data_IF_406186908109
#
_entry.id   IF_406186908109
#
_cell.length_a   1.000
_cell.length_b   1.000
_cell.length_c   1.000
_cell.angle_alpha   90.00
_cell.angle_beta   90.00
_cell.angle_gamma   90.00
#
_symmetry.space_group_name_H-M   'P 1'
#
loop_
_entity.id
_entity.type
_entity.pdbx_description
1 polymer ?
#
# COMPACT_ATOMS: atom_id res chain seq x y z
N UNK A 1 -11.20 1.01 1.91
CA UNK A 1 -9.89 1.10 1.51
C UNK A 1 -9.01 0.06 2.65
N UNK A 2 -7.72 -0.75 2.11
CA UNK A 2 -7.37 -1.50 3.01
C UNK A 2 -6.01 -1.23 3.64
N UNK A 3 -5.47 -1.04 4.52
CA UNK A 3 -3.58 -0.62 4.95
C UNK A 3 -3.17 -2.59 5.17
N UNK A 4 -2.12 -2.65 4.54
CA UNK A 4 -0.99 -3.49 4.63
C UNK A 4 0.33 -2.91 5.19
N UNK A 5 1.05 -3.91 6.18
CA UNK A 5 1.81 -3.23 7.27
C UNK A 5 2.79 -4.42 7.13
N UNK A 6 4.10 -4.09 7.92
CA UNK A 6 5.37 -5.40 8.09
C UNK A 6 6.49 -4.63 7.61
N UNK A 7 7.62 -5.40 8.11
CA UNK A 7 8.85 -4.92 8.30
C UNK A 7 8.73 -4.86 6.31
N UNK A 8 10.30 -4.41 6.63
CA UNK A 8 10.89 -4.45 5.14
C UNK A 8 10.76 -6.24 4.64
N UNK A 9 10.72 -6.36 3.37
CA UNK A 9 10.44 -7.42 2.93
C UNK A 9 10.05 -8.64 3.27
N UNK A 10 8.80 -7.83 3.81
CA UNK A 10 7.84 -9.02 4.47
C UNK A 10 6.74 -9.39 3.21
N UNK A 11 6.56 -8.79 1.68
CA UNK A 11 6.07 -8.67 0.75
C UNK A 11 5.13 -7.90 0.25
N UNK A 12 4.96 -6.64 1.26
CA UNK A 12 4.31 -5.61 0.77
C UNK A 12 4.24 -5.36 -0.96
N UNK A 13 5.30 -4.60 -1.45
CA UNK A 13 5.41 -4.24 -3.03
C UNK A 13 4.89 -5.66 -3.43
N UNK A 14 5.05 -6.60 -2.68
CA UNK A 14 4.64 -7.73 -4.10
C UNK A 14 3.55 -8.11 -3.83
N UNK A 15 2.69 -8.27 -2.62
CA UNK A 15 1.36 -8.09 -2.77
C UNK A 15 0.24 -6.64 -3.68
N UNK A 16 0.79 -5.51 -3.50
CA UNK A 16 0.38 -4.16 -4.30
C UNK A 16 0.66 -4.92 -5.60
N UNK A 17 2.02 -5.13 -6.42
CA UNK A 17 2.07 -5.90 -7.75
C UNK A 17 1.28 -6.53 -7.95
N UNK A 18 0.82 -8.15 -7.06
CA UNK A 18 0.22 -9.00 -7.72
C UNK A 18 -1.89 -8.48 -7.28
N UNK A 19 -1.73 -7.88 -6.73
CA UNK A 19 -3.20 -6.84 -6.87
C UNK A 19 -3.76 -6.45 -7.90
N UNK A 20 -2.50 -5.18 -8.31
CA UNK A 20 -2.37 -4.53 -9.62
C UNK A 20 -2.83 -5.23 -10.74
N UNK A 21 -1.79 -6.24 -11.24
CA UNK A 21 -1.59 -7.72 -11.63
C UNK A 21 -3.08 -7.97 -12.17
N UNK A 22 -3.44 -8.57 -10.74
CA UNK A 22 -4.83 -9.40 -10.90
C UNK A 22 -5.94 -8.46 -11.46
N UNK A 23 -6.11 -6.94 -10.88
CA UNK A 23 -7.07 -5.91 -11.37
C UNK A 23 -7.10 -5.87 -12.90
N UNK A 24 -5.97 -5.59 -13.62
CA UNK A 24 -5.44 -5.79 -15.06
C UNK A 24 -6.29 -6.96 -15.64
N UNK A 25 -6.06 -8.35 -15.18
CA UNK A 25 -6.48 -9.75 -15.54
C UNK A 25 -7.99 -9.53 -15.51
N UNK A 26 -8.62 -8.72 -14.54
CA UNK A 26 -10.10 -8.80 -14.50
C UNK A 26 -10.50 -7.19 -15.33
N UNK A 27 -10.00 -7.10 -16.14
CA UNK A 27 -10.18 -5.93 -17.29
C UNK A 27 -10.51 -4.52 -16.71
N UNK A 28 -10.19 -4.08 -15.60
CA UNK A 28 -10.28 -2.92 -15.10
C UNK A 28 -8.41 -2.16 -15.26
N UNK A 29 -8.36 -0.75 -14.72
CA UNK A 29 -7.48 -0.34 -14.98
C UNK A 29 -6.90 -0.19 -13.70
N UNK A 30 -5.54 0.36 -13.15
CA UNK A 30 -5.15 0.90 -12.49
C UNK A 30 -4.46 2.09 -11.92
N UNK A 31 -4.52 2.98 -11.11
CA UNK A 31 -3.42 3.50 -10.51
C UNK A 31 -2.45 3.44 -9.47
N UNK A 32 -1.71 3.63 -9.79
CA UNK A 32 -0.27 3.29 -8.77
C UNK A 32 0.85 3.99 -8.45
N UNK A 33 0.72 4.68 -7.01
CA UNK A 33 1.44 5.49 -6.48
C UNK A 33 2.65 5.02 -5.76
N UNK A 34 4.03 4.56 -6.37
CA UNK A 34 5.17 4.01 -6.45
C UNK A 34 6.11 4.88 -5.79
N UNK A 35 6.55 4.61 -4.58
CA UNK A 35 7.21 5.93 -3.78
C UNK A 35 8.64 5.03 -3.55
N UNK A 36 8.48 3.88 -3.50
CA UNK A 36 9.57 3.03 -3.16
C UNK A 36 10.43 2.44 -4.61
N UNK A 37 10.42 2.52 -5.74
CA UNK A 37 10.99 2.13 -7.06
C UNK A 37 10.53 0.59 -7.17
N UNK A 38 9.46 0.05 -8.15
CA UNK A 38 9.00 -0.71 -8.50
C UNK A 38 9.89 -1.54 -8.97
N UNK A 39 10.42 -2.47 -9.07
CA UNK A 39 11.44 -3.52 -9.81
C UNK A 39 10.78 -3.87 -11.34
N UNK A 40 11.22 -3.49 -12.37
CA UNK A 40 10.66 -3.95 -13.17
C UNK A 40 10.79 -5.22 -13.84
N UNK A 41 12.37 -6.12 -13.45
CA UNK A 41 12.00 -7.89 -13.32
C UNK A 41 11.23 -8.72 -12.61
N UNK A 42 11.04 -7.90 -11.72
CA UNK A 42 9.52 -8.27 -10.24
C UNK A 42 8.76 -8.13 -10.95
N UNK A 43 7.77 -7.09 -11.52
CA UNK A 43 6.71 -6.89 -12.13
C UNK A 43 6.47 -8.17 -13.40
N UNK A 44 7.79 -8.05 -14.33
CA UNK A 44 7.15 -8.96 -14.84
C UNK A 44 7.41 -10.67 -14.82
N UNK A 45 7.99 -10.96 -13.48
CA UNK A 45 8.07 -12.06 -12.91
C UNK A 45 6.42 -12.50 -12.41
N UNK A 46 5.88 -11.49 -11.59
CA UNK A 46 4.33 -11.80 -11.22
C UNK A 46 4.30 -11.29 -12.32
N UNK A 47 3.61 -10.93 -13.33
CA UNK A 47 3.01 -10.50 -14.56
C UNK A 47 2.90 -11.68 -15.32
N UNK A 48 4.10 -12.51 -15.22
CA UNK A 48 3.95 -13.47 -16.67
C UNK A 48 4.61 -12.73 -17.70
N UNK A 49 3.65 -13.83 -19.09
CA UNK A 49 3.93 -13.42 -20.41
C UNK A 49 3.61 -12.27 -21.09
N UNK A 50 2.45 -11.65 -20.61
CA UNK A 50 1.49 -10.47 -20.86
C UNK A 50 2.15 -9.61 -20.02
N UNK A 51 2.95 -9.23 -19.31
CA UNK A 51 3.60 -8.09 -18.48
C UNK A 51 3.72 -7.00 -19.56
N UNK A 52 3.69 -6.92 -20.51
CA UNK A 52 3.84 -5.71 -21.44
C UNK A 52 2.12 -4.97 -21.45
N UNK A 53 1.11 -5.76 -22.09
CA UNK A 53 -0.12 -5.51 -21.96
C UNK A 53 0.02 -5.03 -20.53
N UNK A 54 -0.39 -5.82 -19.77
CA UNK A 54 -0.82 -5.44 -18.21
C UNK A 54 0.07 -4.16 -17.63
N UNK A 55 1.03 -4.24 -17.75
CA UNK A 55 1.68 -2.56 -17.90
C UNK A 55 1.39 -1.68 -18.66
N UNK A 56 0.39 -1.29 -19.77
CA UNK A 56 0.24 -0.38 -20.68
C UNK A 56 -1.31 -0.08 -19.36
N UNK A 57 -2.13 -0.83 -18.94
CA UNK A 57 -3.19 -0.40 -18.41
C UNK A 57 -2.99 0.36 -17.00
N UNK A 58 -1.79 0.07 -16.29
CA UNK A 58 -1.13 0.53 -15.05
C UNK A 58 -0.81 2.24 -15.57
N UNK A 59 -1.39 2.72 -14.57
CA UNK A 59 -0.66 4.27 -14.43
C UNK A 59 -0.19 4.56 -13.32
N UNK A 60 0.95 5.04 -13.36
CA UNK A 60 1.98 5.03 -12.74
C UNK A 60 2.27 6.22 -12.24
N UNK A 61 2.45 6.81 -10.75
CA UNK A 61 3.25 8.34 -10.66
C UNK A 61 4.37 7.90 -9.58
N UNK A 62 5.85 8.43 -9.69
CA UNK A 62 6.76 8.27 -9.35
C UNK A 62 7.10 9.68 -8.04
N UNK A 63 6.44 9.71 -7.33
CA UNK A 63 7.07 10.93 -6.72
C UNK A 63 8.25 10.58 -5.93
N UNK A 64 9.44 11.93 -5.92
CA UNK A 64 10.25 12.01 -5.23
C UNK A 64 10.39 12.59 -3.88
N UNK A 65 9.50 13.72 -3.34
CA UNK A 65 9.09 13.67 -2.08
C UNK A 65 7.85 13.61 -1.66
N UNK A 66 7.97 13.86 -0.31
CA UNK A 66 6.37 13.82 0.13
C UNK A 66 5.36 15.01 -0.14
N UNK A 67 5.80 16.32 -0.77
CA UNK A 67 5.37 17.37 -1.28
C UNK A 67 4.40 16.35 -3.00
N UNK A 68 5.64 16.04 -3.84
CA UNK A 68 4.99 15.32 -4.67
C UNK A 68 4.04 14.38 -4.67
N UNK A 69 4.37 13.29 -3.58
CA UNK A 69 3.55 12.36 -3.05
C UNK A 69 1.64 12.70 -2.99
N UNK A 70 1.73 14.26 -2.05
CA UNK A 70 0.53 14.46 -2.24
C UNK A 70 -0.17 15.21 -3.64
N UNK A 71 0.83 16.19 -4.50
CA UNK A 71 0.42 16.23 -5.18
C UNK A 71 0.00 15.21 -6.54
N UNK A 72 0.46 14.10 -6.44
CA UNK A 72 -0.03 13.08 -7.20
C UNK A 72 -0.99 12.06 -6.55
N UNK A 73 -1.37 12.02 -5.01
CA UNK A 73 -2.71 12.05 -4.74
C UNK A 73 -4.13 12.35 -4.94
N UNK A 74 -3.45 14.01 -5.16
CA UNK A 74 -4.75 14.97 -5.40
C UNK A 74 -5.21 14.90 -6.80
N UNK A 75 -4.33 14.22 -7.82
CA UNK A 75 -4.44 14.05 -9.48
C UNK A 75 -5.06 13.08 -9.91
N UNK A 76 -4.96 11.39 -8.61
CA UNK A 76 -5.89 11.18 -8.84
C UNK A 76 -7.17 10.99 -9.16
N UNK A 77 -8.21 12.19 -8.32
CA UNK A 77 -9.60 12.38 -9.07
C UNK A 77 -9.47 12.81 -10.43
N UNK A 78 -8.98 13.01 -11.07
CA UNK A 78 -8.89 13.79 -12.34
C UNK A 78 -8.92 12.06 -13.33
N UNK A 79 -8.31 11.23 -12.96
CA UNK A 79 -8.14 10.17 -13.79
C UNK A 79 -9.32 9.47 -13.56
N UNK A 80 -10.28 9.34 -12.61
CA UNK A 80 -10.99 8.42 -12.25
C UNK A 80 -11.97 8.12 -13.25
N UNK A 81 -12.18 6.87 -13.91
CA UNK A 81 -13.18 6.59 -15.17
C UNK A 81 -14.04 5.33 -14.14
N UNK A 82 -15.23 4.78 -15.32
CA UNK A 82 -15.34 3.96 -14.86
C UNK A 82 -14.54 2.11 -15.08
N UNK A 83 -13.22 2.65 -16.00
CA UNK A 83 -12.33 1.50 -16.41
C UNK A 83 -11.57 1.42 -15.04
N UNK A 84 -11.09 2.16 -14.37
CA UNK A 84 -10.25 2.12 -12.96
C UNK A 84 -11.08 1.45 -11.93
N UNK A 85 -10.31 0.54 -11.47
CA UNK A 85 -11.10 -1.13 -10.46
C UNK A 85 -9.93 -1.21 -9.16
N UNK A 86 -8.73 -0.35 -9.18
CA UNK A 86 -8.12 -0.07 -7.96
C UNK A 86 -7.09 1.05 -7.74
N UNK A 87 -6.72 1.60 -6.51
CA UNK A 87 -5.47 2.68 -6.59
C UNK A 87 -4.35 2.08 -5.74
N UNK A 88 -3.23 2.37 -5.45
CA UNK A 88 -2.20 1.62 -4.75
C UNK A 88 -1.57 2.88 -4.43
N UNK A 89 -1.00 2.74 -3.14
CA UNK A 89 -0.04 3.88 -2.75
C UNK A 89 1.12 2.82 -1.70
N UNK A 90 2.12 2.72 -2.03
CA UNK A 90 3.50 1.85 -1.92
C UNK A 90 4.54 2.35 -2.38
N UNK A 91 4.69 3.29 -1.05
CA UNK A 91 4.04 3.28 0.65
C UNK A 91 3.89 4.71 0.35
N UNK A 92 2.73 4.52 1.64
CA UNK A 92 2.40 5.85 2.06
C UNK A 92 3.05 6.50 2.73
N UNK A 93 3.69 5.80 3.56
CA UNK A 93 4.90 6.67 4.56
C UNK A 93 5.91 6.86 4.56
N UNK A 94 6.28 6.08 2.97
CA UNK A 94 8.02 6.15 2.61
C UNK A 94 9.08 7.81 2.76
N UNK A 95 8.07 8.64 2.66
CA UNK A 95 8.42 10.00 2.84
C UNK A 95 8.47 10.61 3.94
N UNK A 96 7.15 10.56 4.63
CA UNK A 96 6.97 10.52 5.54
C UNK A 96 7.70 10.52 7.00
N UNK A 97 8.21 9.13 6.87
CA UNK A 97 9.26 8.91 7.56
C UNK A 97 10.22 9.52 7.69
N UNK A 98 10.83 10.20 6.67
CA UNK A 98 11.72 11.36 6.86
C UNK A 98 11.53 12.60 7.21
N UNK A 99 10.53 13.10 6.97
CA UNK A 99 9.73 14.46 7.84
C UNK A 99 10.00 14.27 9.16
N UNK A 100 9.35 12.68 9.54
CA UNK A 100 9.77 12.61 11.64
C UNK A 100 11.07 12.96 12.02
N UNK A 101 12.14 12.83 11.42
CA UNK A 101 13.39 12.82 12.01
C UNK A 101 13.92 14.41 12.13
N UNK A 102 12.91 15.59 11.59
CA UNK A 102 12.85 16.94 11.45
C UNK A 102 12.01 16.97 12.49
N UNK A 103 12.66 17.55 13.55
CA UNK A 103 11.29 18.31 14.83
C UNK A 103 10.58 19.54 14.61
N UNK A 104 10.94 20.03 13.77
CA UNK A 104 10.17 21.37 13.65
C UNK A 104 8.31 20.65 12.53
N UNK A 105 9.00 19.72 11.76
CA UNK A 105 7.74 19.47 10.71
C UNK A 105 6.86 18.65 10.90
N UNK A 106 7.31 17.40 12.64
CA UNK A 106 6.04 16.22 12.53
C UNK A 106 4.74 16.88 12.70
N UNK A 107 4.31 18.15 13.35
CA UNK A 107 3.11 18.27 13.23
C UNK A 107 2.32 18.43 11.98
N UNK A 108 2.84 18.77 11.32
CA UNK A 108 2.70 19.83 9.71
C UNK A 108 2.46 18.03 9.41
N UNK A 109 3.79 17.33 8.95
CA UNK A 109 3.50 16.37 8.19
C UNK A 109 2.84 15.09 8.75
N UNK A 110 2.26 15.03 9.60
CA UNK A 110 1.76 13.63 10.33
C UNK A 110 0.08 14.43 10.12
N UNK A 111 -0.28 15.60 9.57
CA UNK A 111 -1.74 16.40 9.46
C UNK A 111 -1.40 16.39 7.81
N UNK A 112 -0.58 16.63 7.21
CA UNK A 112 -0.89 16.37 5.72
C UNK A 112 -0.82 14.86 5.23
N UNK A 113 -0.18 14.06 5.82
CA UNK A 113 -0.76 12.49 5.79
C UNK A 113 -1.95 11.92 5.88
N UNK A 114 -2.42 12.88 7.33
CA UNK A 114 -3.58 12.41 7.53
C UNK A 114 -4.90 12.71 6.27
N UNK A 115 -4.35 14.30 5.80
CA UNK A 115 -5.24 14.75 4.72
C UNK A 115 -5.16 13.91 3.60
N UNK A 116 -3.75 13.61 2.96
CA UNK A 116 -3.43 12.09 1.73
C UNK A 116 -4.53 11.24 2.24
N UNK A 117 -4.58 10.28 3.28
CA UNK A 117 -5.18 9.39 3.55
C UNK A 117 -6.80 9.61 3.65
N UNK A 118 -7.11 10.38 4.38
CA UNK A 118 -8.50 11.24 4.44
C UNK A 118 -9.07 11.43 2.54
N UNK A 119 -8.68 12.13 1.88
CA UNK A 119 -8.58 12.16 0.55
C UNK A 119 -8.73 10.43 -0.41
N UNK A 120 -7.99 9.87 -0.10
CA UNK A 120 -7.88 8.41 -0.76
C UNK A 120 -9.33 7.77 -0.20
N UNK A 121 -9.47 7.61 1.21
CA UNK A 121 -10.55 7.25 1.65
C UNK A 121 -12.11 7.85 1.22
N UNK A 122 -11.79 9.32 1.02
CA UNK A 122 -12.75 9.90 0.25
C UNK A 122 -13.22 9.89 -1.29
N UNK A 123 -11.89 9.46 -1.97
CA UNK A 123 -12.12 8.78 -3.32
C UNK A 123 -12.56 7.24 -2.81
N UNK A 124 -12.28 6.17 -2.37
CA UNK A 124 -13.08 4.94 -1.94
C UNK A 124 -14.15 4.60 -2.08
N UNK A 125 -15.19 5.83 -1.08
CA UNK A 125 -16.31 6.10 -0.92
C UNK A 125 -17.62 6.47 -1.70
N UNK A 126 -16.76 7.77 -2.51
CA UNK A 126 -17.59 8.54 -3.64
C UNK A 126 -17.47 7.30 -4.98
N UNK A 127 -16.47 6.84 -5.30
CA UNK A 127 -16.56 6.26 -6.63
C UNK A 127 -16.58 4.66 -6.54
N UNK A 128 -16.76 4.40 -5.49
CA UNK A 128 -16.83 2.62 -4.66
C UNK A 128 -15.36 2.29 -5.74
N UNK A 129 -14.41 3.29 -5.01
CA UNK A 129 -13.29 2.08 -5.66
C UNK A 129 -12.61 1.20 -4.56
N UNK A 130 -11.54 0.50 -5.00
CA UNK A 130 -10.91 -0.30 -4.40
C UNK A 130 -9.46 0.43 -3.93
N UNK A 131 -8.87 0.77 -2.69
CA UNK A 131 -7.76 1.58 -2.34
C UNK A 131 -7.01 0.99 -1.58
N UNK A 132 -6.04 0.30 -1.90
CA UNK A 132 -4.88 -0.46 -0.97
C UNK A 132 -3.57 0.72 -0.49
N UNK A 133 -3.11 0.83 0.71
CA UNK A 133 -2.03 1.29 1.19
C UNK A 133 -1.14 0.36 1.40
N UNK A 134 0.50 0.47 1.37
CA UNK A 134 1.58 -0.24 2.40
C UNK A 134 1.91 0.92 3.33
N UNK A 135 2.28 0.22 4.20
CA UNK A 135 3.03 0.98 5.54
C UNK A 135 4.20 0.53 6.02
N UNK A 136 5.25 1.08 6.01
CA UNK A 136 6.12 0.71 6.96
C UNK A 136 6.32 0.48 8.38
N UNK A 137 6.58 -0.06 9.00
CA UNK A 137 6.18 -0.21 10.70
C UNK A 137 7.81 0.63 11.09
N UNK A 138 7.88 1.09 12.72
CA UNK A 138 8.19 1.16 13.85
C UNK A 138 8.22 0.28 14.82
N UNK A 139 9.46 -0.07 15.98
CA UNK A 139 9.38 -0.97 16.86
C UNK A 139 9.06 -0.11 18.02
N UNK A 140 7.86 -0.63 18.67
CA UNK A 140 7.34 0.67 19.65
C UNK A 140 7.93 0.24 20.75
N UNK A 141 9.34 0.67 21.74
CA UNK A 141 10.10 0.44 22.42
C UNK A 141 9.25 0.55 23.94
N UNK A 142 8.07 0.48 24.06
CA UNK A 142 7.49 0.39 25.60
C UNK A 142 6.72 -1.05 25.44
N UNK A 143 6.40 -1.42 24.37
CA UNK A 143 5.67 -2.68 23.87
C UNK A 143 6.58 -4.07 23.05
N UNK A 144 7.74 -3.35 23.24
CA UNK A 144 8.45 -4.49 21.96
C UNK A 144 7.89 -5.26 20.93
N UNK A 145 6.57 -4.50 20.44
CA UNK A 145 5.71 -4.85 19.02
C UNK A 145 6.21 -3.69 17.44
N UNK A 146 5.86 -3.90 16.85
CA UNK A 146 6.24 -3.98 15.12
C UNK A 146 4.49 -2.77 15.46
N UNK A 147 4.61 -1.19 15.04
CA UNK A 147 3.76 -0.92 14.99
C UNK A 147 3.32 -0.11 13.61
N UNK A 148 2.59 0.12 12.96
CA UNK A 148 2.54 1.07 11.42
C UNK A 148 2.70 2.53 11.88
N UNK A 149 3.16 3.30 10.82
CA UNK A 149 3.79 4.48 10.89
C UNK A 149 2.52 5.38 10.56
N UNK A 150 2.44 6.57 10.88
CA UNK A 150 1.02 7.03 10.92
C UNK A 150 0.05 7.03 12.10
N UNK A 151 0.18 6.15 13.21
CA UNK A 151 -0.58 6.24 14.18
C UNK A 151 -1.66 6.18 13.92
N UNK A 152 -2.84 6.21 15.07
CA UNK A 152 -4.31 5.80 14.97
C UNK A 152 -5.18 6.52 14.11
N UNK A 153 -4.72 7.61 13.56
CA UNK A 153 -5.57 8.16 12.44
C UNK A 153 -5.69 7.51 11.11
N UNK A 154 -4.42 6.92 10.72
CA UNK A 154 -4.81 5.73 9.33
C UNK A 154 -5.42 4.71 9.92
N UNK A 155 -5.50 4.07 10.72
CA UNK A 155 -6.08 2.86 11.48
C UNK A 155 -7.43 2.87 11.42
N UNK A 156 -7.83 4.04 12.11
CA UNK A 156 -9.14 4.50 11.50
C UNK A 156 -9.82 4.55 10.45
N UNK A 157 -9.48 5.33 9.69
CA UNK A 157 -9.76 5.41 8.71
C UNK A 157 -10.42 3.60 7.83
N UNK A 158 -8.56 3.01 7.61
CA UNK A 158 -8.71 1.69 7.50
C UNK A 158 -9.84 0.67 7.79
N UNK A 159 -10.38 0.16 6.98
CA UNK A 159 -11.60 -0.98 7.04
C UNK A 159 -10.63 -2.30 7.25
N UNK A 160 -9.93 -2.78 6.81
CA UNK A 160 -9.16 -3.68 6.91
C UNK A 160 -7.38 -3.26 6.73
N UNK A 161 -7.15 -4.19 7.90
CA UNK A 161 -5.67 -3.92 8.24
C UNK A 161 -5.03 -5.18 8.09
N UNK A 162 -3.93 -5.62 7.24
CA UNK A 162 -3.32 -6.39 7.04
C UNK A 162 -1.96 -6.52 7.55
N UNK A 163 -1.06 -7.33 8.45
CA UNK A 163 0.11 -7.22 9.00
C UNK A 163 0.79 -8.41 8.16
N UNK A 164 1.90 -8.34 7.64
CA UNK A 164 2.52 -9.11 6.83
C UNK A 164 3.96 -9.40 7.75
N UNK A 165 3.79 -10.41 8.44
CA UNK A 165 5.19 -11.21 9.02
C UNK A 165 6.01 -12.22 7.94
N UNK A 166 7.19 -11.69 8.88
CA UNK A 166 8.23 -12.61 8.69
C UNK A 166 8.64 -13.67 9.98
N UNK A 167 8.10 -15.26 9.38
CA UNK A 167 8.56 -16.32 10.23
C UNK A 167 8.97 -17.17 10.10
N UNK A 168 9.91 -17.19 9.61
CA UNK A 168 10.86 -18.18 9.14
C UNK A 168 11.67 -17.80 7.34
N UNK A 169 12.96 -18.47 7.39
CA UNK A 169 13.60 -18.57 6.36
C UNK A 169 12.41 -18.89 5.09
N UNK A 170 12.18 -17.86 4.29
CA UNK A 170 11.40 -17.95 2.98
C UNK A 170 10.04 -17.66 3.56
N UNK A 171 9.32 -17.79 4.74
CA UNK A 171 8.17 -18.21 5.29
C UNK A 171 7.94 -16.98 5.54
N UNK A 172 6.22 -16.41 5.66
CA UNK A 172 6.18 -15.01 5.87
C UNK A 172 3.93 -15.31 6.31
N UNK A 173 3.55 -14.68 7.20
CA UNK A 173 2.58 -14.90 7.79
C UNK A 173 1.68 -13.68 7.10
N UNK A 174 0.44 -13.56 6.72
CA UNK A 174 -0.30 -12.65 6.20
C UNK A 174 -1.52 -12.82 8.22
N UNK A 175 -1.58 -11.53 8.51
CA UNK A 175 -2.33 -11.84 9.73
C UNK A 175 -3.49 -10.37 9.43
N UNK A 176 -4.94 -10.64 9.69
CA UNK A 176 -5.80 -9.82 9.87
C UNK A 176 -5.94 -9.19 10.64
N UNK A 177 -5.33 -7.75 11.13
CA UNK A 177 -5.26 -7.05 12.19
C UNK A 177 -6.52 -6.48 12.94
N UNK A 178 -7.29 -6.08 11.46
CA UNK A 178 -8.67 -5.63 11.77
C UNK A 178 -9.61 -5.68 10.61
N UNK A 179 -10.53 -6.04 10.64
CA UNK A 179 -11.91 -6.23 9.61
C UNK A 179 -13.31 -5.97 10.01
N UNK A 180 -14.55 -5.18 8.93
CA UNK A 180 -15.38 -4.89 9.61
C UNK A 180 -16.12 -6.24 9.91
N UNK A 181 -16.02 -7.29 9.89
CA UNK A 181 -16.85 -8.30 9.66
C UNK A 181 -16.14 -9.96 9.92
N UNK A 182 -14.61 -9.84 9.73
CA UNK A 182 -14.22 -11.04 10.09
C UNK A 182 -13.39 -10.86 11.71
N UNK A 183 -13.18 -11.83 12.30
CA UNK A 183 -12.65 -11.61 13.77
C UNK A 183 -10.74 -11.84 13.19
N UNK A 184 -10.32 -11.05 14.33
CA UNK A 184 -8.91 -10.85 14.07
C UNK A 184 -8.54 -11.64 14.58
N UNK A 185 -7.37 -11.83 13.88
CA UNK A 185 -6.11 -13.23 14.50
C UNK A 185 -6.09 -13.96 13.21
N UNK A 186 -7.08 -13.84 12.45
CA UNK A 186 -7.05 -14.79 11.17
C UNK A 186 -5.71 -14.74 10.72
N UNK A 187 -4.90 -16.33 10.30
CA UNK A 187 -3.22 -15.70 10.01
C UNK A 187 -3.49 -17.07 8.84
N UNK A 188 -2.43 -16.46 7.60
CA UNK A 188 -2.33 -17.63 6.42
C UNK A 188 -0.75 -17.16 6.39
N UNK A 189 0.06 -18.34 6.52
CA UNK A 189 1.16 -18.39 6.02
C UNK A 189 1.50 -18.41 4.49
N UNK A 190 2.42 -17.99 3.64
CA UNK A 190 2.45 -17.59 2.38
C UNK A 190 4.10 -17.95 2.26
N UNK A 191 4.45 -17.89 0.66
CA UNK A 191 6.20 -17.67 0.87
C UNK A 191 5.83 -16.69 -0.95
N UNK A 192 7.20 -15.90 -0.72
CA UNK A 192 7.81 -15.32 -1.85
C UNK A 192 8.25 -15.92 -2.79
N UNK A 193 7.61 -16.26 -3.85
CA UNK A 193 8.19 -16.96 -5.24
C UNK A 193 8.25 -15.70 -6.33
N UNK A 194 8.51 -16.76 -7.44
CA UNK A 194 9.27 -16.16 -8.68
C UNK A 194 7.42 -15.80 -9.37
N UNK A 195 6.56 -16.59 -9.09
CA UNK A 195 5.12 -15.67 -9.73
C UNK A 195 4.96 -15.30 -8.30
N UNK A 196 5.41 -14.48 -7.68
CA UNK A 196 4.57 -13.77 -6.63
C UNK A 196 4.29 -14.76 -5.39
N UNK A 197 3.06 -13.99 -4.33
CA UNK A 197 2.42 -14.85 -3.52
C UNK A 197 1.66 -16.14 -3.20
N UNK A 198 2.51 -16.66 -2.45
CA UNK A 198 2.02 -18.16 -3.06
C UNK A 198 1.76 -18.50 -1.39
#
# INVERSE_FOLDING_TARGET
MTQVFGEAGSGKTNLCMQLAVECVKNGKKVIYIDTEAISPQRFRQIAGENAKEIAREIIIFEPNSFEEQYSAVKEIEKLISDRIGLIVVDSATSFYRFELDQDESSIRSRRELSNQIGFLHGIARKYRLTVVISNQVYSDMASGTLKPIGGSGIEHISKTIIQLEKTGEGTRRAKLWKHRSLPEGRARDFRITNEGLR
#
